data_IF_214693598939
#
_entry.id   IF_214693598939
#
_cell.length_a   1.000
_cell.length_b   1.000
_cell.length_c   1.000
_cell.angle_alpha   90.00
_cell.angle_beta   90.00
_cell.angle_gamma   90.00
#
_symmetry.space_group_name_H-M   'P 1'
#
loop_
_entity.id
_entity.type
_entity.pdbx_description
1 polymer ?
#
# COMPACT_ATOMS: atom_id res chain seq x y z
N UNK A 1 -9.36 -19.48 -12.04
CA UNK A 1 -10.09 -18.88 -10.80
C UNK A 1 -11.08 -17.76 -11.17
N UNK A 2 -11.95 -17.59 -10.77
CA UNK A 2 -12.87 -16.34 -10.67
C UNK A 2 -11.97 -15.01 -10.13
N UNK A 3 -12.08 -13.92 -10.61
CA UNK A 3 -11.95 -12.42 -10.26
C UNK A 3 -12.70 -12.28 -8.64
N UNK A 4 -12.46 -11.81 -7.94
CA UNK A 4 -12.87 -11.28 -6.80
C UNK A 4 -12.71 -9.62 -6.68
N UNK A 5 -11.45 -8.93 -7.58
CA UNK A 5 -10.98 -7.94 -7.94
C UNK A 5 -10.68 -7.71 -8.80
N UNK A 6 -9.77 -6.88 -9.25
CA UNK A 6 -9.06 -6.86 -10.64
C UNK A 6 -8.10 -7.63 -10.64
N UNK A 7 -7.40 -8.52 -9.66
CA UNK A 7 -6.91 -9.50 -9.11
C UNK A 7 -8.03 -10.79 -8.88
N UNK A 8 -6.95 -11.61 -9.87
CA UNK A 8 -7.13 -13.63 -9.45
C UNK A 8 -6.33 -13.55 -8.27
N UNK A 9 -6.77 -14.84 -7.36
CA UNK A 9 -5.58 -15.47 -6.32
C UNK A 9 -4.70 -15.63 -7.19
N UNK A 10 -4.36 -16.27 -8.15
CA UNK A 10 -2.92 -16.93 -8.64
C UNK A 10 -1.90 -15.29 -9.01
N UNK A 11 -2.99 -14.21 -9.52
CA UNK A 11 -1.86 -13.24 -9.51
C UNK A 11 -2.08 -12.47 -8.09
N UNK A 12 -2.28 -12.59 -7.59
CA UNK A 12 -1.96 -12.41 -5.91
C UNK A 12 -1.03 -13.37 -5.17
N UNK A 13 -1.01 -14.41 -5.63
CA UNK A 13 0.29 -15.20 -5.23
C UNK A 13 1.53 -14.85 -6.19
N UNK A 14 1.28 -14.70 -6.99
CA UNK A 14 2.78 -14.30 -7.71
C UNK A 14 2.94 -13.03 -7.40
N UNK A 15 2.18 -12.17 -6.78
CA UNK A 15 2.87 -10.76 -6.98
C UNK A 15 3.07 -10.44 -4.95
N UNK A 16 2.88 -11.52 -4.08
CA UNK A 16 3.10 -11.64 -2.60
C UNK A 16 4.56 -11.11 -1.98
N UNK A 17 5.38 -12.11 -3.20
CA UNK A 17 6.40 -11.62 -2.19
C UNK A 17 7.00 -10.46 -2.66
N UNK A 18 6.94 -9.89 -3.73
CA UNK A 18 7.26 -8.31 -4.00
C UNK A 18 6.34 -7.41 -3.15
N UNK A 19 4.79 -7.65 -2.48
CA UNK A 19 4.00 -6.80 -2.04
C UNK A 19 4.18 -7.07 -0.39
N UNK A 20 5.06 -8.29 -0.42
CA UNK A 20 5.59 -8.17 1.02
C UNK A 20 7.03 -7.29 1.20
N UNK A 21 7.85 -7.28 0.20
CA UNK A 21 9.07 -6.48 0.56
C UNK A 21 8.61 -5.19 -0.19
N UNK A 22 7.38 -4.81 -0.37
CA UNK A 22 7.31 -3.20 -0.92
C UNK A 22 8.21 -2.95 -2.46
N UNK A 23 8.23 -3.98 -3.13
CA UNK A 23 8.97 -3.72 -4.03
C UNK A 23 8.17 -3.71 -5.55
N UNK A 24 6.71 -3.59 -4.86
CA UNK A 24 5.70 -3.04 -6.24
C UNK A 24 5.17 -1.72 -6.25
N UNK A 25 4.85 -1.40 -7.24
CA UNK A 25 4.88 -0.04 -7.30
C UNK A 25 3.10 -0.10 -6.45
N UNK A 26 3.14 1.04 -6.27
CA UNK A 26 2.30 1.59 -4.92
C UNK A 26 0.57 1.52 -5.65
N UNK A 27 0.12 1.85 -7.29
CA UNK A 27 -1.00 0.97 -7.80
C UNK A 27 -1.02 -0.39 -7.72
N UNK A 28 -0.29 -1.33 -7.88
CA UNK A 28 -0.05 -2.30 -8.02
C UNK A 28 -0.77 -3.63 -6.10
N UNK A 29 -0.12 -2.42 -5.40
CA UNK A 29 0.35 -2.32 -3.67
C UNK A 29 -1.11 -2.52 -3.41
N UNK A 30 -2.13 -1.65 -4.20
CA UNK A 30 -3.41 -0.94 -3.84
C UNK A 30 -4.32 -2.82 -4.39
N UNK A 31 -3.80 -2.94 -5.41
CA UNK A 31 -4.30 -4.18 -5.73
C UNK A 31 -4.47 -5.74 -5.10
N UNK A 32 -3.38 -5.70 -4.89
CA UNK A 32 -3.19 -6.87 -3.69
C UNK A 32 -3.82 -6.78 -2.15
N UNK A 33 -3.67 -5.35 -2.24
CA UNK A 33 -4.53 -5.32 -0.60
C UNK A 33 -5.98 -5.16 -0.50
N UNK A 34 -6.70 -5.14 -1.83
CA UNK A 34 -8.25 -5.00 -2.46
C UNK A 34 -8.23 -6.40 -2.55
N UNK A 35 -7.74 -7.08 -2.88
CA UNK A 35 -8.00 -8.86 -2.82
C UNK A 35 -7.80 -9.59 -1.66
N UNK A 36 -6.94 -9.03 -1.12
CA UNK A 36 -6.54 -9.85 0.33
C UNK A 36 -7.66 -9.20 1.43
N UNK A 37 -8.50 -8.05 0.96
CA UNK A 37 -9.66 -7.63 2.02
C UNK A 37 -10.84 -8.23 1.23
N UNK A 38 -11.16 -9.18 -0.04
CA UNK A 38 -12.08 -9.44 -0.26
C UNK A 38 -12.04 -10.97 -0.14
N UNK A 39 -11.03 -11.84 -0.32
CA UNK A 39 -10.32 -13.28 -0.54
C UNK A 39 -10.15 -13.73 0.92
N UNK A 40 -11.11 -14.73 1.79
CA UNK A 40 -11.13 -14.65 3.14
C UNK A 40 -10.07 -16.14 2.65
N UNK A 41 -10.11 -16.82 1.85
CA UNK A 41 -8.96 -17.83 1.76
C UNK A 41 -7.38 -17.40 1.57
N UNK A 42 -7.45 -16.28 0.48
CA UNK A 42 -5.86 -15.93 0.47
C UNK A 42 -5.77 -15.06 1.73
N UNK A 43 -6.47 -14.55 2.63
CA UNK A 43 -5.99 -13.18 3.24
C UNK A 43 -5.91 -14.71 4.90
N UNK A 44 -6.06 -15.80 4.28
CA UNK A 44 -6.32 -16.57 5.85
C UNK A 44 -4.57 -17.55 5.06
N UNK A 45 -4.30 -17.81 4.25
CA UNK A 45 -3.44 -18.29 3.52
C UNK A 45 -1.69 -17.69 4.05
N UNK A 46 -2.04 -16.27 3.55
CA UNK A 46 -0.81 -15.04 3.69
C UNK A 46 -1.13 -14.27 5.02
N UNK A 47 -1.97 -15.01 6.16
CA UNK A 47 -2.19 -13.95 7.32
C UNK A 47 -0.97 -14.22 8.34
N UNK A 48 0.37 -15.36 8.25
CA UNK A 48 0.97 -14.93 9.13
C UNK A 48 2.39 -13.79 8.20
N UNK A 49 2.20 -14.37 6.98
CA UNK A 49 3.62 -13.28 6.50
C UNK A 49 2.87 -11.87 6.70
N UNK A 50 1.97 -11.32 6.60
CA UNK A 50 1.59 -10.60 6.85
C UNK A 50 1.38 -9.72 8.46
N UNK A 51 1.14 -10.51 9.13
CA UNK A 51 1.32 -10.23 9.92
C UNK A 51 2.83 -10.29 10.90
N UNK A 52 3.54 -10.91 10.13
CA UNK A 52 4.60 -11.01 10.47
C UNK A 52 5.82 -9.45 10.01
N UNK A 53 5.03 -9.30 8.73
CA UNK A 53 5.84 -7.82 8.28
C UNK A 53 5.44 -6.54 8.94
N UNK A 54 3.65 -6.71 9.50
CA UNK A 54 3.32 -5.73 9.98
C UNK A 54 4.28 -5.76 11.51
N UNK A 55 4.74 -6.99 11.49
CA UNK A 55 5.49 -6.97 13.24
C UNK A 55 7.07 -6.30 12.84
N UNK A 56 7.18 -6.58 11.99
CA UNK A 56 8.54 -6.13 11.47
C UNK A 56 8.56 -4.47 11.21
N UNK A 57 7.48 -4.20 10.71
CA UNK A 57 7.56 -2.81 10.53
C UNK A 57 7.57 -1.92 12.12
N UNK A 58 6.49 -2.62 12.91
CA UNK A 58 5.91 -1.80 14.04
C UNK A 58 7.13 -1.29 14.93
N UNK A 59 8.48 -2.36 14.74
CA UNK A 59 10.32 -2.63 15.18
C UNK A 59 10.77 -1.40 14.47
N UNK A 60 10.77 -1.17 13.19
CA UNK A 60 11.24 -0.49 12.45
C UNK A 60 11.11 1.10 13.36
N UNK A 61 11.98 1.60 13.21
CA UNK A 61 12.19 3.18 14.21
C UNK A 61 11.60 4.04 13.47
N UNK A 62 10.18 4.72 14.06
CA UNK A 62 9.57 5.84 14.10
C UNK A 62 11.32 6.80 13.38
N UNK A 63 11.32 6.95 12.10
CA UNK A 63 12.33 8.22 11.48
C UNK A 63 11.35 9.25 12.13
N UNK A 64 11.65 10.22 13.21
CA UNK A 64 11.36 11.38 13.45
C UNK A 64 11.10 12.43 12.04
N UNK A 65 10.32 12.73 11.40
CA UNK A 65 10.39 13.39 10.15
C UNK A 65 10.79 14.74 10.21
N UNK A 66 11.96 15.32 9.70
CA UNK A 66 12.64 16.50 9.73
C UNK A 66 11.30 17.75 9.52
N UNK A 67 11.42 18.35 10.55
CA UNK A 67 9.90 19.54 10.50
C UNK A 67 10.21 20.65 9.51
N UNK A 68 11.67 20.62 8.50
CA UNK A 68 11.39 21.58 7.79
C UNK A 68 11.28 21.02 6.17
N UNK A 69 10.94 19.53 6.48
CA UNK A 69 10.69 18.68 5.49
C UNK A 69 8.97 18.78 5.50
N UNK A 70 8.70 18.54 6.22
CA UNK A 70 7.21 18.29 6.62
C UNK A 70 6.72 19.45 6.13
N UNK A 71 7.52 20.44 6.63
CA UNK A 71 6.80 22.29 6.62
C UNK A 71 6.78 22.25 4.45
N UNK A 72 7.63 21.81 3.99
CA UNK A 72 8.10 22.08 2.68
C UNK A 72 7.13 21.40 1.80
N UNK A 73 6.97 19.68 2.68
CA UNK A 73 5.90 18.83 1.64
C UNK A 73 4.57 19.64 1.81
N UNK A 74 4.08 20.14 3.35
CA UNK A 74 2.95 20.74 3.06
C UNK A 74 2.64 22.24 2.20
N UNK A 75 3.85 22.75 2.07
CA UNK A 75 3.58 23.86 1.00
C UNK A 75 3.23 23.61 -0.47
N UNK A 76 4.17 22.32 -0.77
CA UNK A 76 4.18 21.77 -1.86
C UNK A 76 2.59 21.21 -2.48
N UNK A 77 2.16 20.69 -1.18
CA UNK A 77 0.84 20.29 -1.56
C UNK A 77 -0.52 20.99 -1.44
N UNK A 78 0.14 22.01 -0.36
CA UNK A 78 -1.19 23.04 -0.96
C UNK A 78 -1.36 24.03 -2.23
N UNK A 79 -0.61 24.37 -2.26
CA UNK A 79 -0.02 24.64 -3.86
C UNK A 79 -1.01 24.04 -5.07
N UNK A 80 -0.52 22.33 -5.18
CA UNK A 80 -1.04 21.48 -5.90
C UNK A 80 -2.89 21.30 -6.28
N UNK A 81 -3.16 21.12 -4.50
CA UNK A 81 -4.57 21.17 -4.48
C UNK A 81 -5.24 22.39 -5.26
N UNK A 82 -4.20 23.33 -4.70
CA UNK A 82 -4.53 25.30 -5.33
C UNK A 82 -5.23 25.34 -6.81
N UNK A 83 -4.23 24.45 -7.73
CA UNK A 83 -4.35 24.26 -8.97
C UNK A 83 -4.93 23.71 -10.18
N UNK A 84 -5.27 22.52 -8.85
CA UNK A 84 -6.53 21.37 -9.05
C UNK A 84 -8.30 22.22 -8.78
N UNK A 85 -8.32 23.09 -8.12
CA UNK A 85 -9.25 23.97 -7.64
C UNK A 85 -10.08 25.19 -8.33
N UNK A 86 -8.54 25.68 -8.98
CA UNK A 86 -9.05 26.56 -10.39
C UNK A 86 -10.25 26.22 -11.35
N UNK A 87 -11.48 26.35 -11.51
CA UNK A 87 -12.48 25.96 -12.32
C UNK A 87 -12.40 26.56 -13.62
N UNK A 88 -12.00 25.64 -14.96
CA UNK A 88 -11.78 26.47 -16.52
C UNK A 88 -13.80 26.67 -16.32
#
# INVERSE_FOLDING_TARGET
MTPLNRLTCEETFRQLDSWLDHELPVAEQHLVDEHLALCAACAREFRFEASLMQSVRSRLREVTLPPALQARVGDLLAVELSRSQEPG
#
